data_IF_025099240096
#
_entry.id   IF_025099240096
#
_cell.length_a   1.000
_cell.length_b   1.000
_cell.length_c   1.000
_cell.angle_alpha   90.00
_cell.angle_beta   90.00
_cell.angle_gamma   90.00
#
_symmetry.space_group_name_H-M   'P 1'
#
loop_
_entity.id
_entity.type
_entity.pdbx_description
1 polymer ?
#
# COMPACT_ATOMS: atom_id res chain seq x y z
N UNK A 1 -0.17 0.04 -4.54
CA UNK A 1 -1.88 -0.60 -5.00
C UNK A 1 -3.02 -0.26 -4.17
N UNK A 2 -3.15 0.01 -3.19
CA UNK A 2 -4.32 0.21 -2.25
C UNK A 2 -5.25 1.84 -2.75
N UNK A 3 -4.54 2.64 -3.31
CA UNK A 3 -4.83 4.21 -3.33
C UNK A 3 -6.39 4.29 -3.80
N UNK A 4 -6.64 3.86 -4.88
CA UNK A 4 -8.38 3.36 -5.53
C UNK A 4 -8.99 3.52 -4.30
N UNK A 5 -8.65 2.47 -3.63
CA UNK A 5 -9.75 1.73 -2.21
C UNK A 5 -9.94 3.08 -1.37
N UNK A 6 -8.01 3.44 -1.07
CA UNK A 6 -8.69 4.26 0.21
C UNK A 6 -9.10 5.46 -0.35
N UNK A 7 -9.09 6.40 -1.31
CA UNK A 7 -9.75 7.56 -1.82
C UNK A 7 -10.67 7.59 -1.97
N UNK A 8 -11.76 6.40 -2.22
CA UNK A 8 -13.26 5.93 -2.53
C UNK A 8 -13.94 5.65 -0.81
N UNK A 9 -13.19 4.99 -0.25
CA UNK A 9 -13.83 3.96 1.29
C UNK A 9 -13.09 4.82 2.41
N UNK A 10 -12.09 5.69 2.29
CA UNK A 10 -11.11 5.65 3.76
C UNK A 10 -12.26 7.18 4.77
N UNK A 11 -12.89 7.82 3.33
CA UNK A 11 -13.80 9.29 4.20
C UNK A 11 -15.47 8.70 4.83
N UNK A 12 -15.69 7.33 3.83
CA UNK A 12 -16.62 6.76 4.31
C UNK A 12 -16.72 5.93 5.54
N UNK A 13 -15.22 4.95 5.70
CA UNK A 13 -15.31 4.37 6.59
C UNK A 13 -15.18 5.17 8.33
N UNK A 14 -14.55 6.21 8.06
CA UNK A 14 -14.01 7.58 9.32
C UNK A 14 -15.25 8.69 9.04
N UNK A 15 -16.32 8.23 8.44
CA UNK A 15 -17.86 9.27 8.73
C UNK A 15 -17.76 9.57 9.95
N UNK A 16 -18.71 10.38 10.37
CA UNK A 16 -19.05 10.69 12.02
C UNK A 16 -20.28 9.27 11.95
N UNK A 17 -20.57 9.89 13.40
CA UNK A 17 -21.51 8.41 13.72
C UNK A 17 -22.91 8.60 12.88
N UNK A 18 -23.26 10.06 12.54
CA UNK A 18 -24.38 10.11 12.16
C UNK A 18 -24.54 10.42 10.44
N UNK A 19 -23.20 9.81 10.43
CA UNK A 19 -23.71 9.56 8.53
C UNK A 19 -24.03 8.48 7.56
N UNK A 20 -24.26 8.05 6.93
CA UNK A 20 -24.86 7.02 6.14
C UNK A 20 -24.00 5.72 6.45
N UNK A 21 -24.14 5.05 7.22
CA UNK A 21 -23.77 3.66 7.78
C UNK A 21 -22.79 3.07 6.20
N UNK A 22 -21.87 2.15 6.56
CA UNK A 22 -21.21 1.21 5.59
C UNK A 22 -21.83 0.13 5.05
N UNK A 23 -22.17 0.44 3.87
CA UNK A 23 -23.01 -0.18 2.77
C UNK A 23 -22.53 -1.58 2.40
N UNK A 24 -21.24 -1.78 2.51
CA UNK A 24 -20.21 -2.78 1.88
C UNK A 24 -18.77 -2.83 3.07
N UNK A 25 -18.79 -2.94 4.62
CA UNK A 25 -18.07 -3.85 5.11
C UNK A 25 -17.04 -4.86 4.91
N UNK A 26 -17.38 -5.74 3.89
CA UNK A 26 -16.91 -6.51 3.77
C UNK A 26 -16.09 -6.31 2.61
N UNK A 27 -15.76 -5.00 1.72
CA UNK A 27 -15.15 -4.55 1.16
C UNK A 27 -13.61 -4.42 1.25
N UNK A 28 -13.43 -4.43 2.87
CA UNK A 28 -11.82 -4.82 3.58
C UNK A 28 -11.17 -5.73 3.39
N UNK A 29 -12.07 -6.94 3.55
CA UNK A 29 -11.85 -8.30 3.79
C UNK A 29 -11.29 -8.87 2.57
N UNK A 30 -12.21 -8.48 1.44
CA UNK A 30 -12.12 -8.83 -0.12
C UNK A 30 -9.99 -8.24 -0.90
N UNK A 31 -10.37 -6.65 -0.18
CA UNK A 31 -9.02 -6.71 -0.44
C UNK A 31 -8.22 -6.85 0.29
N UNK A 32 -7.99 -7.47 1.26
CA UNK A 32 -7.16 -7.95 2.30
C UNK A 32 -6.74 -9.41 1.59
N UNK A 33 -7.70 -9.98 1.37
CA UNK A 33 -7.90 -11.54 0.38
C UNK A 33 -7.25 -11.50 -0.89
N UNK A 34 -7.23 -10.44 -1.47
CA UNK A 34 -6.82 -10.61 -2.74
C UNK A 34 -5.45 -9.84 -2.81
N UNK A 35 -4.85 -8.80 -2.03
CA UNK A 35 -3.65 -8.93 -1.52
C UNK A 35 -2.63 -9.88 -1.10
N UNK A 36 -3.25 -10.89 -0.54
CA UNK A 36 -2.91 -12.23 0.28
C UNK A 36 -2.60 -13.13 -0.91
N UNK A 37 -3.15 -13.06 -1.87
CA UNK A 37 -2.98 -13.92 -3.47
C UNK A 37 -2.42 -13.48 -3.73
N UNK A 38 -2.12 -12.07 -4.04
CA UNK A 38 -1.04 -11.78 -4.71
C UNK A 38 0.14 -11.74 -4.19
N UNK A 39 -0.22 -11.55 -2.84
CA UNK A 39 1.54 -11.94 -2.19
C UNK A 39 2.24 -12.99 -2.46
N UNK A 40 1.42 -14.71 -2.35
CA UNK A 40 1.87 -15.70 -2.70
C UNK A 40 2.01 -15.90 -4.17
N UNK A 41 1.39 -15.08 -4.59
CA UNK A 41 1.87 -15.31 -6.76
C UNK A 41 3.57 -14.50 -6.92
N UNK A 42 3.95 -13.77 -5.90
CA UNK A 42 4.47 -12.50 -5.91
C UNK A 42 6.29 -13.37 -5.62
N UNK A 43 7.31 -12.91 -6.61
CA UNK A 43 8.48 -13.30 -5.91
C UNK A 43 8.65 -12.60 -4.45
N UNK A 44 10.05 -13.72 -3.81
CA UNK A 44 10.50 -12.71 -2.55
C UNK A 44 10.58 -11.30 -2.50
N UNK A 45 11.13 -11.03 -3.59
CA UNK A 45 11.96 -9.59 -3.10
C UNK A 45 11.10 -8.60 -3.35
N UNK A 46 9.36 -8.87 -3.96
CA UNK A 46 8.46 -8.15 -4.27
C UNK A 46 7.49 -8.26 -2.98
N UNK A 47 7.92 -9.09 -1.68
CA UNK A 47 6.69 -9.39 -0.82
C UNK A 47 6.82 -8.18 -0.24
N UNK A 48 7.73 -7.46 0.26
CA UNK A 48 7.55 -6.44 1.60
C UNK A 48 6.74 -5.53 0.94
N UNK A 49 5.96 -5.06 -0.13
CA UNK A 49 5.15 -4.03 -0.73
C UNK A 49 3.99 -4.70 0.14
N UNK A 50 3.41 -5.82 -0.46
CA UNK A 50 2.05 -6.73 -0.12
C UNK A 50 2.11 -6.95 1.65
N UNK A 51 3.21 -6.99 2.10
CA UNK A 51 3.00 -7.12 4.07
C UNK A 51 2.47 -5.69 4.05
N UNK A 52 3.74 -4.48 4.02
CA UNK A 52 2.67 -3.13 4.02
C UNK A 52 1.69 -2.91 4.18
N UNK A 53 1.11 -3.14 2.56
CA UNK A 53 -0.31 -3.31 2.27
C UNK A 53 -1.37 -4.02 3.19
N UNK A 54 -0.79 -4.80 3.58
CA UNK A 54 -1.76 -5.94 4.95
C UNK A 54 -1.65 -5.09 6.05
N UNK A 55 -0.94 -4.44 6.31
CA UNK A 55 -0.78 -3.79 8.05
C UNK A 55 -1.87 -2.22 7.58
N UNK A 56 -1.93 -1.67 6.05
CA UNK A 56 -2.85 -0.94 6.19
C UNK A 56 -4.27 -1.68 6.54
N UNK A 57 -4.82 -2.76 5.33
CA UNK A 57 -5.79 -3.80 5.96
C UNK A 57 -6.22 -3.85 7.12
N UNK A 58 -5.09 -4.30 7.51
CA UNK A 58 -5.50 -4.75 9.10
C UNK A 58 -5.92 -3.67 10.01
N UNK A 59 -5.17 -2.39 9.90
CA UNK A 59 -6.07 -1.12 10.30
C UNK A 59 -7.33 -0.82 9.77
N UNK A 60 -7.48 -0.81 8.67
CA UNK A 60 -8.93 -0.59 8.37
C UNK A 60 -10.10 -1.42 8.75
N UNK A 61 -9.68 -2.83 8.36
CA UNK A 61 -10.32 -3.73 9.28
C UNK A 61 -11.16 -3.40 11.00
N UNK A 62 -9.63 -3.21 11.87
CA UNK A 62 -9.90 -2.47 13.02
C UNK A 62 -11.29 -1.19 13.01
N UNK A 63 -10.90 0.09 12.08
CA UNK A 63 -11.49 1.35 11.78
C UNK A 63 -13.27 0.80 11.34
N UNK A 64 -13.72 -0.94 10.48
CA UNK A 64 -14.78 -0.54 10.38
C UNK A 64 -15.47 -1.42 11.33
N UNK A 65 -14.46 -2.39 12.40
CA UNK A 65 -15.29 -2.75 13.20
C UNK A 65 -15.53 -1.69 14.45
N UNK A 66 -14.37 -0.99 14.36
CA UNK A 66 -14.80 -0.15 15.92
C UNK A 66 -16.09 0.78 15.71
N UNK A 67 -16.38 1.30 14.11
CA UNK A 67 -17.36 1.83 14.07
C UNK A 67 -18.68 1.47 13.92
N UNK A 68 -18.90 0.23 14.01
CA UNK A 68 -19.52 -0.95 13.59
C UNK A 68 -20.42 -0.93 15.31
N UNK A 69 -19.42 -0.97 16.17
CA UNK A 69 -19.46 -0.80 17.51
C UNK A 69 -19.70 0.14 18.17
N UNK A 70 -19.92 1.24 17.77
CA UNK A 70 -20.09 2.46 18.32
C UNK A 70 -21.47 3.10 17.27
N UNK A 71 -21.36 2.67 16.02
CA UNK A 71 -22.85 2.86 15.69
C UNK A 71 -23.95 2.30 16.76
N UNK A 72 -23.71 0.77 16.86
CA UNK A 72 -24.54 0.08 17.77
C UNK A 72 -24.74 0.29 19.08
N UNK A 73 -23.52 0.75 19.91
CA UNK A 73 -23.78 1.36 21.04
C UNK A 73 -25.06 2.84 20.90
N UNK A 74 -24.31 3.71 19.71
CA UNK A 74 -25.77 4.65 19.45
C UNK A 74 -27.03 4.11 19.57
N UNK A 75 -27.21 3.39 18.38
CA UNK A 75 -28.50 2.59 18.20
C UNK A 75 -28.88 2.26 19.84
N UNK A 76 -28.32 1.70 20.74
CA UNK A 76 -28.81 1.17 22.14
C UNK A 76 -29.47 1.99 22.55
N UNK A 77 -28.85 3.06 23.19
CA UNK A 77 -28.69 4.69 23.46
C UNK A 77 -30.30 5.17 23.39
N UNK A 78 -30.33 5.35 21.76
CA UNK A 78 -32.04 5.28 21.55
C UNK A 78 -33.09 4.71 21.76
N UNK A 79 -32.67 3.42 22.15
CA UNK A 79 -34.07 2.72 22.14
C UNK A 79 -34.73 2.53 23.33
N UNK A 80 -33.77 3.68 24.10
CA UNK A 80 -34.62 3.50 25.85
C UNK A 80 -35.74 4.84 25.67
N UNK A 81 -36.18 5.78 25.11
CA UNK A 81 -36.96 7.08 24.91
C UNK A 81 -38.12 6.53 25.03
N UNK A 82 -38.41 5.78 24.55
CA UNK A 82 -39.89 5.45 23.86
C UNK A 82 -41.17 5.00 25.21
N UNK A 83 -41.04 4.62 26.04
CA UNK A 83 -41.37 4.12 27.44
C UNK A 83 -42.98 4.68 27.45
N UNK A 84 -44.13 4.06 27.01
CA UNK A 84 -45.15 5.36 27.23
C UNK A 84 -45.79 5.14 28.64
N UNK A 85 -44.99 5.19 29.78
CA UNK A 85 -45.52 5.57 30.89
C UNK A 85 -44.65 6.64 31.87
N UNK A 86 -43.62 6.88 31.22
CA UNK A 86 -43.14 7.94 31.80
C UNK A 86 -43.36 9.78 31.88
N UNK A 87 -43.44 9.91 33.23
CA UNK A 87 -44.35 11.26 33.34
C UNK A 87 -43.50 11.57 32.44
N UNK A 88 -44.34 13.27 32.26
CA UNK A 88 -43.58 14.46 31.20
C UNK A 88 -41.89 14.51 31.71
N UNK A 89 -41.52 14.97 32.86
CA UNK A 89 -40.48 15.41 33.35
C UNK A 89 -39.66 13.92 33.41
N UNK A 90 -39.52 12.77 33.80
CA UNK A 90 -38.62 11.59 33.76
C UNK A 90 -38.69 11.39 32.51
N UNK A 91 -39.13 11.79 31.32
CA UNK A 91 -39.29 11.81 29.42
C UNK A 91 -37.97 12.83 29.41
N UNK A 92 -38.08 13.72 29.48
CA UNK A 92 -37.17 14.83 29.37
C UNK A 92 -36.03 14.83 29.88
N UNK A 93 -35.45 14.50 31.38
CA UNK A 93 -34.10 13.99 31.83
C UNK A 93 -33.71 12.73 31.02
N UNK A 94 -34.69 11.83 31.08
CA UNK A 94 -34.15 10.26 29.83
C UNK A 94 -33.81 10.71 28.28
N UNK A 95 -34.26 11.72 28.03
CA UNK A 95 -33.84 12.50 26.16
C UNK A 95 -32.93 13.32 26.68
N UNK A 96 -32.56 14.19 27.80
CA UNK A 96 -31.03 14.99 27.60
C UNK A 96 -29.88 13.79 28.00
N UNK A 97 -30.28 12.82 28.88
CA UNK A 97 -29.53 12.12 29.35
C UNK A 97 -28.87 11.47 27.94
N UNK A 98 -29.67 10.77 27.44
CA UNK A 98 -29.26 9.96 25.80
C UNK A 98 -28.95 10.94 25.04
N UNK A 99 -28.98 12.21 24.96
CA UNK A 99 -28.11 13.14 24.03
C UNK A 99 -27.00 13.45 24.63
N UNK A 100 -26.54 13.66 26.04
CA UNK A 100 -25.45 13.61 26.30
C UNK A 100 -24.58 12.32 25.93
N UNK A 101 -25.43 10.68 26.30
CA UNK A 101 -24.69 9.78 26.17
C UNK A 101 -24.28 9.81 24.58
N UNK A 102 -25.20 10.29 23.47
CA UNK A 102 -24.50 10.44 22.05
C UNK A 102 -23.75 11.50 21.83
N UNK A 103 -23.98 12.45 22.45
CA UNK A 103 -22.68 13.32 22.00
C UNK A 103 -21.39 13.18 22.49
N UNK A 104 -21.02 11.97 23.93
CA UNK A 104 -20.13 12.00 24.42
C UNK A 104 -19.67 10.31 23.31
N UNK A 105 -20.24 9.52 22.71
CA UNK A 105 -19.76 8.48 21.71
C UNK A 105 -19.54 9.08 20.68
N UNK A 106 -20.21 10.64 19.74
CA UNK A 106 -19.54 10.62 18.84
C UNK A 106 -18.65 11.63 18.39
N UNK A 107 -18.46 12.45 19.78
CA UNK A 107 -16.81 12.94 20.24
C UNK A 107 -15.97 11.76 20.46
N UNK A 108 -16.10 10.94 21.09
CA UNK A 108 -15.21 9.92 21.08
C UNK A 108 -14.92 9.13 19.92
N UNK A 109 -15.76 8.66 18.81
CA UNK A 109 -15.52 8.38 17.96
C UNK A 109 -14.74 9.36 16.35
N UNK A 110 -14.72 10.76 16.98
CA UNK A 110 -14.01 11.83 16.20
C UNK A 110 -12.97 11.41 16.45
N UNK A 111 -12.13 11.79 17.32
CA UNK A 111 -11.38 11.57 18.38
C UNK A 111 -10.60 10.31 17.33
N UNK A 112 -11.03 9.61 18.15
CA UNK A 112 -10.55 7.98 17.31
C UNK A 112 -10.38 7.31 16.04
N UNK A 113 -11.50 8.48 14.94
CA UNK A 113 -11.35 8.35 13.38
C UNK A 113 -9.98 9.23 13.11
N UNK A 114 -9.99 10.47 13.50
CA UNK A 114 -8.90 11.29 13.69
C UNK A 114 -7.37 10.65 13.58
N UNK A 115 -7.47 9.82 14.91
CA UNK A 115 -6.30 8.93 15.23
C UNK A 115 -6.06 7.98 14.38
N UNK A 116 -6.91 7.16 13.63
CA UNK A 116 -7.27 5.79 13.04
C UNK A 116 -6.30 6.17 11.84
N UNK A 117 -6.95 7.78 11.27
CA UNK A 117 -6.43 8.18 10.04
C UNK A 117 -4.97 8.34 9.70
N UNK A 118 -4.15 9.41 10.91
CA UNK A 118 -3.00 9.53 10.85
C UNK A 118 -2.10 8.32 10.40
N UNK A 119 -2.94 7.37 11.48
CA UNK A 119 -2.21 5.54 11.47
C UNK A 119 -2.03 5.21 10.27
N UNK A 120 -2.97 4.94 9.20
CA UNK A 120 -3.51 4.98 7.93
C UNK A 120 -2.44 5.34 6.98
N UNK A 121 -2.79 6.82 7.36
CA UNK A 121 -1.60 7.38 6.35
C UNK A 121 -0.09 7.51 6.60
N UNK A 122 0.39 6.98 8.04
CA UNK A 122 2.02 6.66 8.03
C UNK A 122 1.86 5.16 7.84
N UNK A 123 1.27 4.55 7.85
CA UNK A 123 1.64 3.35 7.06
C UNK A 123 1.19 3.22 5.60
N UNK A 124 0.11 4.03 4.74
CA UNK A 124 0.37 4.11 3.58
C UNK A 124 1.73 4.69 3.14
N UNK A 125 2.11 5.66 3.85
CA UNK A 125 3.39 6.59 3.22
C UNK A 125 4.34 5.30 3.24
N UNK A 126 4.62 4.68 4.22
CA UNK A 126 5.56 3.63 4.85
C UNK A 126 5.40 2.82 3.61
N UNK A 127 3.99 1.98 3.33
CA UNK A 127 3.66 1.24 1.77
C UNK A 127 4.38 1.38 0.19
N UNK A 128 4.34 2.95 -0.03
CA UNK A 128 4.69 4.09 -0.81
C UNK A 128 6.21 4.03 -0.79
N UNK A 129 6.86 4.13 -0.32
CA UNK A 129 8.44 3.93 -0.22
C UNK A 129 9.35 2.80 0.15
N UNK A 130 8.24 2.09 -0.10
CA UNK A 130 8.88 0.30 0.19
C UNK A 130 8.87 -0.24 -1.15
N UNK A 131 8.02 0.29 -1.91
CA UNK A 131 7.40 0.32 -3.35
C UNK A 131 8.25 1.02 -4.43
N UNK A 132 8.68 2.47 -3.71
CA UNK A 132 10.16 2.63 -4.38
C UNK A 132 10.78 2.24 -4.25
N UNK A 133 11.32 2.07 -3.08
CA UNK A 133 12.63 0.97 -2.65
C UNK A 133 12.66 -0.11 -4.07
N UNK A 134 11.79 -1.23 -3.82
CA UNK A 134 11.30 -2.63 -4.81
C UNK A 134 12.02 -2.07 -6.12
N UNK A 135 11.02 -0.72 -6.32
CA UNK A 135 11.43 -0.58 -7.91
C UNK A 135 12.95 -0.23 -8.50
N UNK A 136 13.05 1.05 -7.39
CA UNK A 136 14.52 1.00 -7.74
C UNK A 136 15.69 -0.05 -7.74
N UNK A 137 15.50 -0.94 -6.87
CA UNK A 137 16.34 -1.92 -6.61
C UNK A 137 16.57 -2.61 -7.43
N UNK A 138 14.96 -3.11 -8.50
CA UNK A 138 14.81 -3.68 -9.63
C UNK A 138 15.45 -3.21 -10.83
N UNK A 139 15.49 -1.77 -10.90
CA UNK A 139 16.08 -1.18 -12.16
C UNK A 139 17.51 -1.05 -11.84
N UNK A 140 18.28 -1.19 -10.56
CA UNK A 140 19.51 -1.20 -10.22
C UNK A 140 20.01 -2.56 -10.55
N UNK A 141 19.52 -3.92 -10.38
CA UNK A 141 19.51 -5.26 -10.39
C UNK A 141 19.15 -5.27 -12.55
N UNK A 142 18.49 -4.80 -12.97
CA UNK A 142 18.18 -4.56 -14.49
C UNK A 142 19.73 -4.32 -15.39
N UNK A 143 19.83 -3.03 -14.55
CA UNK A 143 21.18 -2.15 -14.91
C UNK A 143 22.43 -2.86 -15.14
N UNK A 144 22.28 -3.98 -13.50
CA UNK A 144 23.64 -4.46 -13.61
C UNK A 144 23.82 -6.34 -14.29
N UNK A 145 22.34 -6.61 -14.76
CA UNK A 145 22.47 -7.65 -15.54
C UNK A 145 23.09 -7.46 -16.83
N UNK A 146 22.46 -6.24 -17.39
CA UNK A 146 22.85 -5.59 -18.97
C UNK A 146 24.65 -4.95 -18.24
N UNK A 147 25.44 -5.19 -17.93
CA UNK A 147 26.58 -5.22 -17.37
C UNK A 147 27.38 -5.86 -17.82
N UNK A 148 28.73 -6.08 -18.37
CA UNK A 148 29.54 -7.15 -17.87
C UNK A 148 31.11 -6.35 -18.08
N UNK A 149 31.51 -6.78 -16.77
CA UNK A 149 32.77 -6.39 -16.67
C UNK A 149 34.24 -7.38 -16.85
N UNK A 150 35.01 -6.96 -17.72
CA UNK A 150 36.44 -7.66 -18.32
C UNK A 150 37.05 -8.26 -17.52
N UNK A 151 37.11 -9.21 -17.04
CA UNK A 151 38.75 -9.45 -16.44
C UNK A 151 39.67 -9.50 -16.77
N UNK A 152 39.74 -9.72 -18.33
CA UNK A 152 40.76 -9.85 -18.97
C UNK A 152 41.34 -8.64 -20.34
N UNK A 153 41.63 -8.31 -20.70
CA UNK A 153 42.18 -7.51 -21.72
C UNK A 153 41.41 -7.70 -23.35
N UNK A 154 40.25 -7.75 -24.06
CA UNK A 154 39.85 -8.17 -24.99
C UNK A 154 39.87 -7.44 -26.17
N UNK A 155 41.05 -7.67 -27.45
CA UNK A 155 40.85 -7.12 -28.77
C UNK A 155 39.40 -7.76 -29.51
N UNK A 156 38.85 -6.45 -30.00
CA UNK A 156 37.62 -6.32 -30.49
C UNK A 156 37.98 -5.61 -31.64
N UNK A 157 37.32 -5.98 -32.79
CA UNK A 157 37.22 -5.33 -34.21
C UNK A 157 36.17 -4.01 -34.05
N UNK A 158 36.70 -2.94 -34.31
CA UNK A 158 36.01 -1.66 -34.60
C UNK A 158 36.09 -1.17 -36.12
N UNK A 159 34.99 -0.21 -36.40
CA UNK A 159 35.33 0.25 -37.76
C UNK A 159 36.74 0.99 -38.38
N UNK A 160 37.15 1.16 -37.41
CA UNK A 160 39.07 1.68 -37.75
C UNK A 160 39.99 1.19 -37.83
N UNK A 161 39.82 -0.31 -36.96
CA UNK A 161 40.79 -1.03 -36.73
C UNK A 161 40.54 -2.04 -36.03
N UNK A 162 41.42 -2.38 -35.15
CA UNK A 162 41.29 -3.44 -33.49
C UNK A 162 41.40 -2.43 -32.96
N UNK A 163 40.67 -2.29 -31.94
CA UNK A 163 40.89 -1.87 -30.71
C UNK A 163 40.96 -2.53 -28.91
N UNK A 164 41.75 -2.78 -28.20
CA UNK A 164 41.86 -3.71 -27.47
C UNK A 164 41.24 -2.91 -25.77
N UNK A 165 40.19 -3.50 -25.48
CA UNK A 165 39.81 -3.10 -24.47
C UNK A 165 40.10 -3.76 -22.99
N UNK A 166 40.84 -2.67 -21.79
CA UNK A 166 41.19 -3.27 -20.70
C UNK A 166 40.87 -4.19 -19.73
N UNK A 167 41.75 -4.75 -19.03
CA UNK A 167 41.00 -5.25 -17.90
C UNK A 167 39.86 -4.64 -16.97
N UNK A 168 38.76 -4.47 -16.09
CA UNK A 168 38.09 -3.74 -15.32
C UNK A 168 37.28 -2.66 -15.86
N UNK A 169 37.22 -2.97 -17.59
CA UNK A 169 36.18 -1.66 -18.41
C UNK A 169 34.79 -2.68 -18.34
N UNK A 170 34.04 -2.00 -18.11
CA UNK A 170 32.49 -2.21 -17.54
C UNK A 170 31.78 -1.92 -19.18
N UNK A 171 31.05 -2.60 -19.68
CA UNK A 171 30.43 -2.55 -20.95
C UNK A 171 28.83 -3.13 -20.45
N UNK A 172 28.05 -2.10 -21.36
CA UNK A 172 27.13 -2.31 -21.52
C UNK A 172 26.37 -3.14 -22.65
N UNK A 173 25.75 -4.84 -21.98
CA UNK A 173 25.63 -5.87 -23.00
C UNK A 173 23.92 -5.27 -23.83
N UNK A 174 24.25 -5.42 -25.08
CA UNK A 174 23.19 -4.67 -26.07
C UNK A 174 22.30 -6.23 -26.10
N UNK A 175 22.71 -6.85 -26.64
CA UNK A 175 22.44 -8.13 -26.96
C UNK A 175 23.89 -9.73 -26.38
N UNK A 176 22.81 -10.90 -26.03
CA UNK A 176 23.87 -12.30 -25.95
C UNK A 176 23.10 -13.12 -26.87
N UNK A 177 24.05 -13.73 -27.88
CA UNK A 177 23.50 -14.97 -28.69
C UNK A 177 24.50 -16.31 -28.08
N UNK A 178 24.83 -16.90 -29.71
CA UNK A 178 25.61 -18.23 -30.11
C UNK A 178 26.87 -17.70 -30.38
N UNK A 179 26.81 -16.52 -30.81
CA UNK A 179 27.99 -16.22 -31.96
C UNK A 179 28.94 -15.01 -30.91
N UNK A 180 28.43 -14.49 -29.67
CA UNK A 180 29.38 -13.83 -28.66
C UNK A 180 27.96 -12.30 -27.68
N UNK A 181 29.15 -11.63 -27.15
CA UNK A 181 27.91 -10.97 -26.40
C UNK A 181 28.39 -9.79 -27.14
N UNK A 182 27.27 -9.08 -27.71
CA UNK A 182 27.67 -7.56 -28.22
C UNK A 182 27.34 -6.36 -27.17
N UNK A 183 28.24 -5.48 -27.27
CA UNK A 183 28.08 -4.38 -26.31
C UNK A 183 28.35 -3.29 -27.00
N UNK A 184 27.84 -2.31 -25.96
CA UNK A 184 28.13 -0.58 -26.58
C UNK A 184 29.61 -0.16 -25.98
N UNK A 185 30.50 -0.26 -27.01
CA UNK A 185 32.14 0.13 -26.76
C UNK A 185 32.43 2.02 -27.78
N UNK A 186 32.88 3.04 -27.13
CA UNK A 186 33.06 4.05 -27.89
C UNK A 186 31.99 4.36 -28.84
N UNK A 187 30.87 4.39 -28.35
CA UNK A 187 29.30 4.43 -29.30
C UNK A 187 29.43 3.62 -30.63
N UNK A 188 30.13 2.62 -30.42
CA UNK A 188 30.06 1.62 -31.39
C UNK A 188 29.57 0.11 -30.99
N UNK A 189 28.64 -0.71 -31.86
CA UNK A 189 28.36 -2.01 -31.13
C UNK A 189 29.59 -3.14 -31.93
N UNK A 190 29.95 -3.49 -30.59
CA UNK A 190 31.04 -4.65 -30.63
C UNK A 190 30.46 -6.23 -30.47
N UNK A 191 30.92 -6.96 -31.07
CA UNK A 191 31.04 -8.17 -30.45
C UNK A 191 32.04 -9.01 -29.89
N UNK A 192 31.83 -9.03 -28.66
CA UNK A 192 33.33 -9.55 -27.52
C UNK A 192 32.97 -11.14 -28.13
N UNK A 193 34.35 -11.88 -28.48
CA UNK A 193 34.29 -13.44 -28.33
C UNK A 193 34.22 -14.21 -27.17
N UNK A 194 33.56 -15.10 -27.46
CA UNK A 194 33.00 -16.07 -26.67
C UNK A 194 34.02 -16.42 -25.15
#
# INVERSE_FOLDING_TARGET
MLQPFLDRRLNIILAPLDAPGLKHPEAVADLRSSIVDAMKKAPVAKQPPFQAALAVCNVLSQAVDERQRAVANLQGSQRFSGWPGLKHQAAREAAQNNAFFANAQITEWKQRAAQLRQQIEQLYTREREIEGHVTAAAADAAATANTITLDKPVAVKVKYGMATIPPGTTLTVISRDANGILVDYADEKVTLPP
#
